data_IF_606016717067
#
_entry.id   IF_606016717067
#
_cell.length_a   1.000
_cell.length_b   1.000
_cell.length_c   1.000
_cell.angle_alpha   90.00
_cell.angle_beta   90.00
_cell.angle_gamma   90.00
#
_symmetry.space_group_name_H-M   'P 1'
#
loop_
_entity.id
_entity.type
_entity.pdbx_description
1 polymer ?
#
# COMPACT_ATOMS: atom_id res chain seq x y z
N UNK A 1 6.88 10.55 -24.12
CA UNK A 1 7.82 9.31 -23.35
C UNK A 1 6.76 9.49 -21.45
N UNK A 2 6.09 8.63 -20.90
CA UNK A 2 5.86 8.09 -19.91
C UNK A 2 6.91 8.00 -18.42
N UNK A 3 6.51 9.01 -17.98
CA UNK A 3 6.95 9.05 -16.66
C UNK A 3 6.06 8.34 -15.27
N UNK A 4 6.99 7.80 -14.61
CA UNK A 4 6.48 6.68 -13.68
C UNK A 4 6.87 6.82 -12.47
N UNK A 5 6.18 7.03 -11.29
CA UNK A 5 6.33 7.67 -9.80
C UNK A 5 6.30 5.68 -9.18
N UNK A 6 7.52 5.35 -8.10
CA UNK A 6 7.37 4.02 -7.78
C UNK A 6 8.07 4.74 -6.14
N UNK A 7 6.99 4.40 -5.44
CA UNK A 7 7.16 4.29 -3.39
C UNK A 7 6.49 2.87 -3.39
N UNK A 8 8.06 2.52 -2.46
CA UNK A 8 7.90 1.27 -1.65
C UNK A 8 8.06 1.43 -0.35
N UNK A 9 6.90 1.07 0.69
CA UNK A 9 7.28 1.13 2.06
C UNK A 9 7.44 0.05 2.63
N UNK A 10 8.30 -0.55 3.11
CA UNK A 10 8.79 -1.46 4.04
C UNK A 10 8.60 -1.15 5.41
N UNK A 11 7.54 -1.92 5.77
CA UNK A 11 6.74 -2.60 7.36
C UNK A 11 7.43 -3.30 8.00
N UNK A 12 7.85 -3.17 9.09
CA UNK A 12 8.32 -4.76 9.89
C UNK A 12 6.97 -5.05 11.32
N UNK A 13 6.21 -6.16 10.53
CA UNK A 13 4.93 -6.99 11.44
C UNK A 13 5.02 -8.01 11.53
N UNK A 14 4.90 -8.18 12.79
CA UNK A 14 4.21 -9.78 13.18
C UNK A 14 3.40 -10.34 12.19
N UNK A 15 3.28 -11.59 12.02
CA UNK A 15 2.04 -11.98 11.33
C UNK A 15 1.59 -11.56 9.72
N UNK A 16 2.91 -11.24 9.11
CA UNK A 16 2.71 -10.42 8.16
C UNK A 16 1.63 -11.32 6.68
N UNK A 17 1.77 -12.60 6.79
CA UNK A 17 0.87 -13.36 5.88
C UNK A 17 -0.93 -12.56 6.02
N UNK A 18 -1.10 -12.84 7.17
CA UNK A 18 -2.41 -12.34 7.92
C UNK A 18 -2.48 -10.98 7.68
N UNK A 19 -1.63 -9.98 7.71
CA UNK A 19 -1.68 -8.46 7.31
C UNK A 19 -1.81 -8.20 5.81
N UNK A 20 -1.31 -9.19 5.32
CA UNK A 20 -1.40 -8.94 3.40
C UNK A 20 -2.74 -9.54 3.06
N UNK A 21 -3.59 -10.27 3.75
CA UNK A 21 -4.62 -11.08 3.62
C UNK A 21 -5.77 -9.78 3.55
N UNK A 22 -5.28 -8.90 4.86
CA UNK A 22 -6.70 -8.05 5.15
C UNK A 22 -6.31 -6.76 4.61
N UNK A 23 -5.07 -6.72 3.93
CA UNK A 23 -5.15 -5.22 3.07
C UNK A 23 -5.55 -5.79 1.69
N UNK A 24 -5.37 -6.85 1.14
CA UNK A 24 -6.02 -7.08 -0.20
C UNK A 24 -6.93 -6.88 -0.72
N UNK A 25 -8.07 -7.39 0.49
CA UNK A 25 -9.21 -7.16 0.36
C UNK A 25 -9.94 -6.05 0.06
N UNK A 26 -8.62 -4.58 0.60
CA UNK A 26 -9.36 -3.26 0.41
C UNK A 26 -8.50 -3.18 -1.00
N UNK A 27 -8.24 -3.69 -1.77
CA UNK A 27 -7.06 -3.17 -3.18
C UNK A 27 -7.91 -3.65 -4.16
N UNK A 28 -9.26 -3.65 -4.25
CA UNK A 28 -9.86 -4.49 -5.12
C UNK A 28 -10.80 -2.92 -5.83
N UNK A 29 -10.54 -1.71 -5.94
CA UNK A 29 -10.47 -0.62 -6.69
C UNK A 29 -9.93 0.27 -7.00
N UNK A 30 -8.68 0.17 -7.36
CA UNK A 30 -7.44 0.81 -7.75
C UNK A 30 -7.85 1.84 -9.03
N UNK A 31 -7.87 3.49 -8.63
CA UNK A 31 -7.73 3.94 -9.72
C UNK A 31 -6.99 3.70 -11.09
N UNK A 32 -7.36 4.21 -12.31
CA UNK A 32 -6.59 3.31 -13.52
C UNK A 32 -4.79 4.65 -13.64
N UNK A 33 -4.03 3.49 -14.11
CA UNK A 33 -2.78 3.89 -13.78
C UNK A 33 -2.27 3.75 -12.80
N UNK A 34 -2.56 3.48 -11.66
CA UNK A 34 -2.17 2.42 -10.48
C UNK A 34 -1.88 1.68 -10.18
N UNK A 35 -0.75 0.92 -10.20
CA UNK A 35 -0.69 -0.34 -9.76
C UNK A 35 0.22 -0.41 -8.29
N UNK A 36 -0.35 -1.78 -7.85
CA UNK A 36 0.19 -1.99 -6.60
C UNK A 36 0.26 -3.66 -6.64
N UNK A 37 1.37 -3.71 -5.67
CA UNK A 37 1.99 -5.17 -4.93
C UNK A 37 1.96 -5.30 -3.84
N UNK A 38 1.93 -6.18 -3.05
CA UNK A 38 2.13 -6.30 -1.30
C UNK A 38 2.95 -7.91 -1.66
N UNK A 39 4.09 -7.50 -0.51
CA UNK A 39 4.82 -9.03 -0.35
C UNK A 39 5.02 -9.22 0.92
N UNK A 40 4.88 -10.56 1.45
CA UNK A 40 6.00 -10.86 2.79
C UNK A 40 7.08 -11.45 3.03
N UNK A 41 8.59 -10.94 3.51
CA UNK A 41 9.47 -11.18 3.52
C UNK A 41 10.10 -11.63 4.78
N UNK A 42 9.88 -12.42 5.79
CA UNK A 42 9.91 -12.98 6.74
C UNK A 42 9.07 -11.68 7.46
N UNK A 43 9.97 -10.88 8.44
CA UNK A 43 8.69 -10.09 9.39
C UNK A 43 8.30 -8.55 8.37
N UNK A 44 9.03 -8.88 7.43
CA UNK A 44 8.89 -7.33 6.39
C UNK A 44 7.84 -7.34 5.91
N UNK A 45 6.88 -6.65 5.62
CA UNK A 45 5.68 -6.14 4.82
C UNK A 45 6.22 -5.23 4.13
N UNK A 46 6.60 -5.79 2.47
CA UNK A 46 6.94 -4.61 1.73
C UNK A 46 5.56 -4.62 0.70
N UNK A 47 5.06 -3.16 0.69
CA UNK A 47 4.80 -2.50 -0.33
C UNK A 47 4.63 -1.80 -1.24
N UNK A 48 4.30 -1.79 -2.70
CA UNK A 48 5.13 -1.26 -4.11
C UNK A 48 3.48 -0.41 -4.83
N UNK A 49 3.99 0.66 -4.87
CA UNK A 49 2.94 1.49 -5.48
C UNK A 49 3.81 2.02 -7.05
N UNK A 50 3.23 1.79 -7.77
CA UNK A 50 3.27 2.51 -9.29
C UNK A 50 2.29 3.28 -9.75
N UNK A 51 2.26 4.68 -10.51
CA UNK A 51 1.70 5.77 -10.58
C UNK A 51 2.17 5.83 -11.71
N UNK A 52 1.39 6.44 -13.08
CA UNK A 52 1.88 7.22 -14.42
C UNK A 52 1.45 8.64 -14.04
N UNK A 53 2.45 9.35 -13.81
CA UNK A 53 2.78 11.09 -13.70
C UNK A 53 2.41 11.87 -14.74
N UNK A 54 2.34 11.50 -15.81
CA UNK A 54 1.76 12.22 -16.73
C UNK A 54 0.65 12.89 -17.04
N UNK A 55 -0.64 12.31 -15.64
CA UNK A 55 -1.54 13.20 -15.47
C UNK A 55 -1.54 13.33 -14.05
N UNK A 56 -1.52 14.63 -13.76
CA UNK A 56 -1.59 15.13 -11.86
C UNK A 56 -2.72 14.61 -11.75
N UNK A 57 -3.44 13.64 -11.77
CA UNK A 57 -4.49 13.31 -11.08
C UNK A 57 -4.19 12.03 -10.88
N UNK A 58 -3.18 11.49 -11.53
CA UNK A 58 -2.41 10.33 -10.87
C UNK A 58 -1.83 10.26 -9.87
N UNK A 59 -0.90 11.42 -9.60
CA UNK A 59 -0.07 12.13 -8.64
C UNK A 59 -0.75 11.91 -7.01
N UNK A 60 -2.04 12.40 -7.04
CA UNK A 60 -3.02 12.76 -5.69
C UNK A 60 -3.67 11.58 -5.76
N UNK A 61 -4.05 10.30 -6.54
CA UNK A 61 -4.99 9.54 -6.22
C UNK A 61 -3.88 8.79 -5.73
N UNK A 62 -2.17 8.86 -6.19
CA UNK A 62 -1.14 7.71 -5.46
C UNK A 62 -1.36 7.73 -4.02
N UNK A 63 -0.98 9.51 -3.45
CA UNK A 63 -1.00 10.08 -2.43
C UNK A 63 -2.42 9.48 -1.72
N UNK A 64 -3.72 9.50 -2.08
CA UNK A 64 -4.65 9.07 -1.32
C UNK A 64 -4.93 7.58 -1.06
N UNK A 65 -4.12 6.86 -2.20
CA UNK A 65 -4.16 5.09 -2.11
C UNK A 65 -2.70 5.30 -1.03
N UNK A 66 -1.83 5.70 -0.64
CA UNK A 66 -1.14 5.17 -0.13
C UNK A 66 -1.34 5.43 1.68
N UNK A 67 -2.13 7.20 1.46
CA UNK A 67 -2.78 7.09 2.59
C UNK A 67 -3.96 6.30 3.33
N UNK A 68 -4.85 5.72 2.23
CA UNK A 68 -6.01 4.92 3.07
C UNK A 68 -4.93 3.55 3.05
N UNK A 69 -4.20 3.07 2.68
CA UNK A 69 -3.02 1.91 3.02
C UNK A 69 -2.66 2.29 4.87
N UNK A 70 -2.13 3.42 4.77
CA UNK A 70 -1.46 3.60 6.00
C UNK A 70 -2.71 3.51 7.23
N UNK A 71 -3.61 3.90 6.79
CA UNK A 71 -5.06 4.31 7.92
C UNK A 71 -5.10 3.02 7.99
N UNK A 72 -5.63 2.03 6.90
CA UNK A 72 -5.89 0.63 6.92
C UNK A 72 -4.85 -0.09 7.94
N UNK A 73 -3.64 -0.04 7.46
CA UNK A 73 -2.44 -0.81 8.18
C UNK A 73 -2.58 -0.44 9.84
N UNK A 74 -2.52 1.01 10.39
CA UNK A 74 -2.87 1.23 11.41
C UNK A 74 -4.06 0.77 12.11
N UNK A 75 -5.09 0.45 11.39
CA UNK A 75 -5.92 0.23 12.18
C UNK A 75 -5.61 -1.17 12.65
N UNK A 76 -5.35 -2.10 11.58
CA UNK A 76 -5.03 -3.66 11.65
C UNK A 76 -3.79 -3.43 13.13
N UNK A 77 -2.91 -3.19 13.00
CA UNK A 77 -1.56 -2.74 13.84
C UNK A 77 -2.24 -2.65 15.08
N UNK A 78 -3.17 -1.57 15.32
CA UNK A 78 -3.71 -1.39 16.54
C UNK A 78 -4.49 -2.10 17.38
N UNK A 79 -5.29 -3.32 16.69
CA UNK A 79 -6.12 -4.05 17.40
C UNK A 79 -4.91 -5.31 18.32
N UNK A 80 -3.45 -5.46 17.58
CA UNK A 80 -2.58 -5.73 18.20
C UNK A 80 -1.55 -5.22 19.35
N UNK A 81 -1.41 -3.83 18.85
CA UNK A 81 -1.07 -3.10 20.14
C UNK A 81 -1.60 -3.04 20.63
N UNK A 82 -1.60 -2.94 21.75
CA UNK A 82 -2.54 -2.15 23.40
C UNK A 82 -1.52 -1.36 23.54
N UNK A 83 -2.03 0.04 23.35
CA UNK A 83 -1.57 1.16 23.80
C UNK A 83 -2.48 1.35 25.36
#
# INVERSE_FOLDING_TARGET
MSSELEVTLRIRVMDCSDVVKALMVDEVNLPKGIGTSIECSGDELRYTLRAEVGNPRNVLSAWNTIDDLLRNLKAILSIQIHQ
#
